data_IF_227347212198
#
_entry.id   IF_227347212198
#
_cell.length_a   1.000
_cell.length_b   1.000
_cell.length_c   1.000
_cell.angle_alpha   90.00
_cell.angle_beta   90.00
_cell.angle_gamma   90.00
#
_symmetry.space_group_name_H-M   'P 1'
#
loop_
_entity.id
_entity.type
_entity.pdbx_description
1 polymer ?
#
# COMPACT_ATOMS: atom_id res chain seq x y z
N UNK A 1 16.83 -0.86 44.50
CA UNK A 1 15.46 -0.53 44.22
C UNK A 1 15.32 1.10 43.19
N UNK A 2 16.33 1.72 43.43
CA UNK A 2 15.92 3.12 42.77
C UNK A 2 16.75 2.78 41.48
N UNK A 3 17.97 2.13 41.60
CA UNK A 3 18.33 2.25 39.89
C UNK A 3 17.80 1.34 38.97
N UNK A 4 17.19 0.31 39.43
CA UNK A 4 16.70 -0.63 38.51
C UNK A 4 14.73 0.20 38.19
N UNK A 5 14.00 1.14 38.94
CA UNK A 5 13.57 1.97 37.92
C UNK A 5 13.85 2.73 37.43
N UNK A 6 15.34 3.59 37.69
CA UNK A 6 15.56 4.58 36.43
C UNK A 6 16.07 3.83 35.12
N UNK A 7 16.88 2.33 34.83
CA UNK A 7 16.51 1.71 34.02
C UNK A 7 15.35 1.61 33.24
N UNK A 8 14.37 1.18 34.33
CA UNK A 8 12.99 0.87 33.34
C UNK A 8 12.55 2.04 32.76
N UNK A 9 12.52 2.89 33.29
CA UNK A 9 11.83 4.30 32.33
C UNK A 9 12.54 4.93 31.27
N UNK A 10 13.99 4.50 31.44
CA UNK A 10 14.74 4.84 30.28
C UNK A 10 14.35 4.13 28.91
N UNK A 11 14.25 2.54 29.33
CA UNK A 11 14.17 1.91 28.18
C UNK A 11 12.78 1.92 27.97
N UNK A 12 11.50 2.49 28.56
CA UNK A 12 10.47 2.79 28.10
C UNK A 12 10.34 4.21 27.26
N UNK A 13 11.04 4.69 27.50
CA UNK A 13 11.31 6.19 26.45
C UNK A 13 12.25 5.53 25.25
N UNK A 14 13.25 4.89 25.19
CA UNK A 14 13.33 4.67 24.17
C UNK A 14 12.45 3.57 23.17
N UNK A 15 11.47 3.11 23.30
CA UNK A 15 10.59 1.88 22.59
C UNK A 15 9.75 3.41 22.12
N UNK A 16 9.40 4.30 22.48
CA UNK A 16 8.11 5.31 22.26
C UNK A 16 8.91 5.98 21.01
N UNK A 17 10.31 6.45 20.64
CA UNK A 17 10.99 7.01 19.72
C UNK A 17 10.44 6.54 18.60
N UNK A 18 10.47 5.19 17.94
CA UNK A 18 10.35 4.51 16.82
C UNK A 18 8.77 4.38 16.63
N UNK A 19 7.77 4.83 17.11
CA UNK A 19 6.28 4.77 16.78
C UNK A 19 6.52 5.95 14.94
N UNK A 20 6.75 5.37 13.91
CA UNK A 20 6.91 6.24 13.24
C UNK A 20 5.21 6.09 12.76
N UNK A 21 4.22 8.22 12.95
CA UNK A 21 3.17 8.21 12.34
C UNK A 21 2.68 7.41 11.23
N UNK A 22 1.82 6.36 10.97
CA UNK A 22 1.60 6.42 9.57
C UNK A 22 1.03 7.39 8.80
N UNK A 23 1.71 7.42 7.48
CA UNK A 23 1.46 9.01 6.29
C UNK A 23 -0.25 9.30 6.60
N UNK A 24 -0.06 10.41 7.06
CA UNK A 24 -1.98 10.67 7.36
C UNK A 24 -2.24 11.81 5.72
N UNK A 25 -1.49 11.25 4.49
CA UNK A 25 -1.77 11.66 3.18
C UNK A 25 -3.18 11.31 2.85
N UNK A 26 -3.82 12.02 2.44
CA UNK A 26 -4.91 11.51 2.14
C UNK A 26 -5.20 10.18 0.80
N UNK A 27 -5.39 9.34 1.12
CA UNK A 27 -5.51 8.19 0.39
C UNK A 27 -6.08 9.02 -1.19
N UNK A 28 -4.91 8.20 -2.50
CA UNK A 28 -5.83 8.99 -3.68
C UNK A 28 -6.09 8.18 -4.41
N UNK A 29 -7.53 8.24 -5.01
CA UNK A 29 -8.23 7.38 -5.81
C UNK A 29 -8.30 8.17 -7.49
N UNK A 30 -7.72 9.01 -7.45
CA UNK A 30 -8.04 9.72 -8.96
C UNK A 30 -7.80 9.20 -9.88
N UNK A 31 -7.56 8.49 -10.32
CA UNK A 31 -6.92 7.34 -11.13
C UNK A 31 -7.76 6.81 -12.51
N UNK A 32 -7.15 8.09 -13.75
CA UNK A 32 -7.68 7.38 -15.24
C UNK A 32 -7.49 6.40 -15.34
N UNK A 33 -8.16 5.39 -16.13
CA UNK A 33 -8.03 3.76 -16.49
C UNK A 33 -8.44 4.12 -17.86
N UNK A 34 -7.25 3.62 -18.66
CA UNK A 34 -7.53 3.78 -20.01
C UNK A 34 -7.39 1.99 -20.20
N UNK A 35 -8.71 1.41 -21.42
CA UNK A 35 -8.39 0.25 -21.83
C UNK A 35 -9.86 -0.55 -21.89
N UNK A 36 -10.48 -1.41 -21.61
CA UNK A 36 -12.07 -2.11 -21.60
C UNK A 36 -12.41 -2.46 -20.50
N UNK A 37 -13.68 -1.73 -20.13
CA UNK A 37 -14.09 -1.90 -19.02
C UNK A 37 -14.16 -3.26 -18.35
N UNK A 38 -14.31 -4.26 -18.80
CA UNK A 38 -14.20 -5.55 -18.66
C UNK A 38 -12.72 -5.61 -17.90
N UNK A 39 -12.02 -5.49 -18.13
CA UNK A 39 -10.61 -5.53 -17.79
C UNK A 39 -10.20 -4.48 -16.83
N UNK A 40 -11.02 -3.79 -16.25
CA UNK A 40 -10.67 -3.06 -15.20
C UNK A 40 -10.40 -3.44 -13.88
N UNK A 41 -9.53 -3.13 -13.11
CA UNK A 41 -9.35 -3.75 -11.68
C UNK A 41 -10.82 -2.76 -11.12
N UNK A 42 -11.15 -3.31 -9.75
CA UNK A 42 -11.99 -3.50 -8.39
C UNK A 42 -11.64 -1.62 -8.18
N UNK A 43 -10.22 -1.37 -7.87
CA UNK A 43 -10.04 -0.40 -6.99
C UNK A 43 -8.52 0.09 -7.42
N UNK A 44 -8.35 1.57 -7.17
CA UNK A 44 -6.50 1.70 -7.70
C UNK A 44 -6.76 3.21 -6.84
N UNK A 45 -6.17 2.78 -5.67
CA UNK A 45 -5.44 3.90 -4.79
C UNK A 45 -4.06 4.13 -4.83
N UNK A 46 -3.40 5.11 -4.31
CA UNK A 46 -1.62 5.21 -3.50
C UNK A 46 -2.10 5.97 -2.25
N UNK A 47 -1.09 5.83 -1.06
CA UNK A 47 -1.06 6.00 0.48
C UNK A 47 0.00 7.20 0.29
N UNK A 48 0.67 7.88 -0.83
CA UNK A 48 1.81 8.96 -0.86
C UNK A 48 2.69 7.99 -1.24
N UNK A 49 3.23 6.83 -0.71
CA UNK A 49 4.38 6.05 -1.03
C UNK A 49 4.09 4.66 -2.05
N UNK A 50 3.02 3.55 -1.58
CA UNK A 50 2.82 2.85 -2.79
C UNK A 50 1.60 3.03 -3.94
N UNK A 51 1.23 2.52 -4.65
CA UNK A 51 -0.11 2.55 -5.04
C UNK A 51 -0.34 0.52 -5.42
N UNK A 52 -1.45 0.96 -5.41
CA UNK A 52 -2.48 -0.51 -4.99
C UNK A 52 -3.78 -0.65 -5.62
N UNK A 53 -3.47 -1.62 -6.21
CA UNK A 53 -4.52 -2.41 -7.20
C UNK A 53 -5.16 -3.31 -6.59
N UNK A 54 -6.78 -3.16 -6.75
CA UNK A 54 -7.46 -4.38 -6.55
C UNK A 54 -8.21 -5.32 -7.66
N UNK A 55 -7.96 -6.28 -7.76
CA UNK A 55 -8.49 -7.30 -9.15
C UNK A 55 -10.02 -7.53 -8.70
N UNK A 56 -10.64 -7.55 -9.36
CA UNK A 56 -12.31 -8.22 -9.37
C UNK A 56 -12.42 -9.37 -9.21
N UNK A 57 -13.17 -10.00 -8.19
CA UNK A 57 -13.58 -11.55 -8.02
C UNK A 57 -13.49 -12.30 -9.13
N UNK A 58 -12.52 -13.18 -9.39
CA UNK A 58 -11.97 -13.89 -10.68
C UNK A 58 -11.52 -13.70 -11.61
N UNK A 59 -10.73 -12.26 -11.54
CA UNK A 59 -9.76 -11.63 -12.29
C UNK A 59 -8.69 -11.94 -11.75
N UNK A 60 -7.91 -11.88 -13.13
CA UNK A 60 -5.93 -12.76 -13.02
C UNK A 60 -5.69 -10.92 -13.42
N UNK A 61 -5.34 -10.59 -12.89
CA UNK A 61 -4.20 -9.15 -12.79
C UNK A 61 -3.07 -8.91 -12.66
N UNK A 62 -2.38 -8.68 -13.52
CA UNK A 62 -0.45 -8.48 -13.82
C UNK A 62 -0.34 -7.06 -14.24
N UNK A 63 0.11 -6.75 -12.88
CA UNK A 63 0.88 -4.63 -12.60
C UNK A 63 2.21 -5.36 -12.94
N UNK A 64 2.80 -4.14 -13.74
CA UNK A 64 4.49 -3.77 -14.22
C UNK A 64 5.12 -3.67 -12.79
N UNK A 65 6.14 -4.16 -12.56
CA UNK A 65 6.63 -3.85 -11.27
C UNK A 65 5.96 -4.40 -9.70
N UNK A 66 4.92 -4.68 -10.12
CA UNK A 66 3.68 -5.29 -9.23
C UNK A 66 3.98 -6.63 -8.41
N UNK A 67 3.89 -6.44 -7.06
CA UNK A 67 4.11 -7.61 -6.55
C UNK A 67 2.74 -8.45 -5.40
N UNK A 68 2.24 -8.99 -5.26
CA UNK A 68 0.82 -9.31 -4.61
C UNK A 68 1.04 -8.76 -2.77
N UNK A 69 -0.16 -8.82 -2.50
CA UNK A 69 0.04 -8.14 -0.96
C UNK A 69 -1.45 -8.10 -0.64
N UNK A 70 -1.94 -9.10 0.27
CA UNK A 70 -3.24 -9.20 0.66
C UNK A 70 -4.62 -9.44 -0.66
N UNK A 71 -5.35 -8.41 -0.57
CA UNK A 71 -6.13 -8.59 -1.63
C UNK A 71 -5.59 -7.39 -3.11
N UNK A 72 -4.44 -6.90 -2.82
CA UNK A 72 -4.23 -6.04 -3.91
C UNK A 72 -2.33 -6.56 -4.42
N UNK A 73 -2.83 -5.95 -5.89
CA UNK A 73 -1.11 -5.87 -6.29
C UNK A 73 -0.76 -4.62 -5.95
N UNK A 74 0.71 -4.66 -5.36
CA UNK A 74 1.10 -3.31 -4.98
C UNK A 74 2.64 -3.07 -6.22
N UNK A 75 2.44 -1.69 -6.52
CA UNK A 75 3.72 -1.01 -7.03
C UNK A 75 4.37 -0.16 -6.09
N UNK A 76 5.76 -0.36 -5.90
CA UNK A 76 6.26 0.56 -4.84
C UNK A 76 5.90 1.74 -6.06
N UNK A 77 6.20 3.41 -4.75
CA UNK A 77 6.10 4.48 -5.06
C UNK A 77 4.39 4.68 -5.45
N UNK A 78 4.54 6.23 -6.67
CA UNK A 78 3.63 6.74 -6.89
C UNK A 78 3.48 6.96 -8.43
N UNK A 79 4.02 6.37 -9.32
CA UNK A 79 4.27 6.80 -10.60
C UNK A 79 2.94 7.22 -11.91
N UNK A 80 3.34 8.29 -12.15
CA UNK A 80 2.06 9.15 -12.99
C UNK A 80 1.49 7.95 -14.19
N UNK A 81 2.08 7.07 -14.40
CA UNK A 81 1.30 6.08 -14.95
C UNK A 81 2.00 4.74 -14.96
N UNK A 82 0.81 3.70 -15.01
CA UNK A 82 1.06 1.86 -14.65
C UNK A 82 0.68 0.90 -15.46
N UNK A 83 1.52 0.35 -16.45
CA UNK A 83 0.89 -0.28 -17.11
C UNK A 83 0.62 -1.68 -16.51
N UNK A 84 -0.69 -2.48 -16.62
CA UNK A 84 -1.36 -3.24 -16.51
C UNK A 84 -1.55 -4.73 -17.89
N UNK A 85 -2.00 -6.09 -17.53
CA UNK A 85 -2.83 -6.60 -17.91
C UNK A 85 -3.28 -7.40 -17.06
N UNK A 86 -5.15 -7.34 -17.79
CA UNK A 86 -5.74 -8.72 -16.45
C UNK A 86 -6.47 -9.40 -18.00
N UNK A 87 -6.53 -11.02 -17.48
CA UNK A 87 -7.35 -11.76 -18.29
C UNK A 87 -7.78 -12.18 -17.07
N UNK A 88 -8.81 -13.46 -17.33
CA UNK A 88 -9.73 -14.13 -16.33
C UNK A 88 -11.10 -14.56 -17.07
N UNK A 89 -11.29 -15.74 -16.73
CA UNK A 89 -12.38 -16.94 -17.23
C UNK A 89 -13.28 -16.67 -18.07
#
# INVERSE_FOLDING_TARGET
MKHTLSILTLALAAVTLHATAAGTDPLDFDYEIAGNVLERPALVFNDGSDTYFQPRAGQSLRVDGGHSQGPYVVVPGTPEAIRYSAGGS
#
